data_IF_345566970714
#
_entry.id   IF_345566970714
#
_cell.length_a   1.000
_cell.length_b   1.000
_cell.length_c   1.000
_cell.angle_alpha   90.00
_cell.angle_beta   90.00
_cell.angle_gamma   90.00
#
_symmetry.space_group_name_H-M   'P 1'
#
loop_
_entity.id
_entity.type
_entity.pdbx_description
1 polymer ?
#
# COMPACT_ATOMS: atom_id res chain seq x y z
N UNK A 1 10.70 17.20 -27.05
CA UNK A 1 10.00 18.50 -25.55
C UNK A 1 10.42 18.38 -24.36
N UNK A 2 10.86 19.38 -23.58
CA UNK A 2 11.53 19.55 -22.14
C UNK A 2 10.26 19.37 -20.95
N UNK A 3 10.25 18.86 -20.54
CA UNK A 3 9.66 18.86 -19.54
C UNK A 3 10.25 19.78 -18.00
N UNK A 4 9.40 20.87 -17.96
CA UNK A 4 9.74 21.70 -16.65
C UNK A 4 8.88 21.21 -15.85
N UNK A 5 10.19 21.66 -14.39
CA UNK A 5 9.95 21.14 -12.89
C UNK A 5 8.35 21.65 -12.49
N UNK A 6 7.81 22.63 -13.45
CA UNK A 6 6.45 22.74 -12.53
C UNK A 6 5.15 22.36 -13.47
N UNK A 7 5.32 21.54 -14.86
CA UNK A 7 4.68 20.95 -15.26
C UNK A 7 3.46 19.81 -14.67
N UNK A 8 3.79 19.34 -13.56
CA UNK A 8 3.00 18.37 -12.83
C UNK A 8 2.95 18.88 -11.03
N UNK A 9 1.91 20.06 -11.27
CA UNK A 9 1.99 20.27 -9.93
C UNK A 9 1.09 19.72 -8.90
N UNK A 10 0.83 19.12 -8.19
CA UNK A 10 0.24 18.22 -7.41
C UNK A 10 -1.56 18.93 -7.10
N UNK A 11 -2.84 18.50 -7.83
CA UNK A 11 -4.18 19.46 -7.79
C UNK A 11 -4.12 19.03 -6.53
N UNK A 12 -3.93 20.60 -5.63
CA UNK A 12 -4.36 19.99 -3.80
C UNK A 12 -5.62 19.84 -3.30
N UNK A 13 -6.57 20.36 -4.38
CA UNK A 13 -8.52 20.22 -4.07
C UNK A 13 -9.14 19.00 -3.78
N UNK A 14 -8.02 17.82 -4.22
CA UNK A 14 -8.43 16.66 -4.61
C UNK A 14 -7.52 15.69 -3.07
N UNK A 15 -6.61 16.47 -2.28
CA UNK A 15 -6.14 16.27 -1.47
C UNK A 15 -7.01 16.95 0.26
N UNK A 16 -7.35 17.80 0.06
CA UNK A 16 -7.92 18.80 1.18
C UNK A 16 -8.71 17.39 2.08
N UNK A 17 -9.44 16.71 2.16
CA UNK A 17 -10.24 15.52 2.29
C UNK A 17 -9.03 14.72 3.26
N UNK A 18 -8.10 14.61 3.13
CA UNK A 18 -6.86 14.32 3.90
C UNK A 18 -6.72 15.20 5.33
N UNK A 19 -6.75 16.21 5.12
CA UNK A 19 -6.64 16.96 6.65
C UNK A 19 -7.62 16.95 7.48
N UNK A 20 -8.21 15.91 7.33
CA UNK A 20 -8.84 15.27 8.51
C UNK A 20 -8.38 14.52 9.29
N UNK A 21 -7.49 13.74 8.87
CA UNK A 21 -6.50 13.31 9.88
C UNK A 21 -5.49 14.41 10.17
N UNK A 22 -5.33 15.53 10.12
CA UNK A 22 -4.05 16.23 10.28
C UNK A 22 -3.06 16.84 9.52
N UNK A 23 -2.33 17.55 9.56
CA UNK A 23 -0.89 17.44 8.67
C UNK A 23 -0.44 16.34 8.21
N UNK A 24 -0.34 16.02 7.17
CA UNK A 24 0.25 14.67 6.93
C UNK A 24 1.26 15.22 5.04
N UNK A 25 1.71 13.69 4.41
CA UNK A 25 2.42 13.94 3.41
C UNK A 25 1.47 13.90 1.99
N UNK A 26 0.06 13.88 1.97
CA UNK A 26 -0.33 13.93 1.04
C UNK A 26 -1.18 15.46 1.29
N UNK A 27 -1.38 16.47 2.09
CA UNK A 27 -1.79 18.02 2.09
C UNK A 27 -0.23 18.87 2.23
N UNK A 28 0.66 18.02 1.94
CA UNK A 28 1.70 18.92 2.03
C UNK A 28 2.54 19.29 0.64
N UNK A 29 3.26 20.38 0.77
CA UNK A 29 3.84 20.75 -0.92
C UNK A 29 5.14 21.54 0.15
N UNK A 30 6.19 21.66 -1.30
CA UNK A 30 7.46 22.30 -1.46
C UNK A 30 8.54 21.50 0.53
N UNK A 31 8.81 22.95 1.04
CA UNK A 31 9.74 22.22 2.12
C UNK A 31 9.20 20.78 3.13
N UNK A 32 7.94 21.23 3.47
CA UNK A 32 7.16 20.71 4.44
C UNK A 32 6.31 19.02 3.34
N UNK A 33 6.63 18.97 2.12
CA UNK A 33 6.68 17.60 1.87
C UNK A 33 7.57 16.72 1.84
N UNK A 34 9.03 17.35 1.65
CA UNK A 34 10.01 17.32 1.51
C UNK A 34 10.74 16.56 3.06
N UNK A 35 10.17 17.47 3.92
CA UNK A 35 10.13 16.81 5.55
C UNK A 35 9.47 15.62 6.16
N UNK A 36 8.18 15.37 5.50
CA UNK A 36 7.23 14.37 6.10
C UNK A 36 8.12 13.11 4.43
N UNK A 37 8.12 13.32 3.60
CA UNK A 37 8.40 12.10 2.78
C UNK A 37 10.26 11.59 3.36
N UNK A 38 10.73 12.66 4.24
CA UNK A 38 12.02 11.76 4.58
C UNK A 38 11.88 11.07 6.13
N UNK A 39 10.69 11.40 6.63
CA UNK A 39 10.43 10.73 7.66
C UNK A 39 9.86 9.41 7.43
N UNK A 40 8.63 9.70 6.28
CA UNK A 40 8.14 7.67 5.86
C UNK A 40 8.58 7.11 4.76
N UNK A 41 9.92 7.91 4.41
CA UNK A 41 10.59 6.98 3.31
C UNK A 41 11.42 5.99 3.80
N UNK A 42 11.62 5.85 5.12
CA UNK A 42 12.63 4.47 5.69
C UNK A 42 11.61 3.38 5.30
N UNK A 43 10.18 3.38 5.93
CA UNK A 43 9.46 2.38 6.10
C UNK A 43 9.26 1.78 4.92
N UNK A 44 9.17 2.11 3.49
CA UNK A 44 8.89 2.10 1.97
C UNK A 44 10.42 1.83 1.06
N UNK A 45 11.45 1.37 1.73
CA UNK A 45 13.16 0.77 1.77
C UNK A 45 12.64 -0.62 0.71
N UNK A 46 13.89 -0.90 -0.07
CA UNK A 46 13.41 -2.43 -0.46
C UNK A 46 13.40 -3.54 0.45
N UNK A 47 14.32 -3.48 1.47
CA UNK A 47 13.84 -4.18 2.50
C UNK A 47 12.88 -4.70 3.34
N UNK A 48 12.50 -3.79 3.50
CA UNK A 48 11.20 -3.54 4.21
C UNK A 48 9.67 -3.87 2.88
N UNK A 49 9.66 -3.50 2.23
CA UNK A 49 8.98 -4.11 0.87
C UNK A 49 9.29 -5.38 0.51
N UNK A 50 9.97 -5.72 0.41
CA UNK A 50 10.51 -7.70 0.68
C UNK A 50 9.86 -8.24 1.55
N UNK A 51 9.70 -7.77 2.83
CA UNK A 51 8.99 -8.39 3.60
C UNK A 51 7.71 -8.72 3.38
N UNK A 52 7.20 -7.33 3.04
CA UNK A 52 5.37 -7.29 2.46
C UNK A 52 5.60 -8.43 1.67
N UNK A 53 6.67 -8.47 0.23
CA UNK A 53 6.00 -9.17 -0.63
C UNK A 53 6.23 -10.76 -0.49
N UNK A 54 7.30 -11.54 0.64
CA UNK A 54 7.38 -12.63 0.97
C UNK A 54 5.71 -12.94 2.29
N UNK A 55 4.99 -12.06 3.10
CA UNK A 55 4.11 -12.12 3.52
C UNK A 55 2.93 -12.19 2.28
N UNK A 56 3.04 -12.14 0.94
CA UNK A 56 1.98 -11.53 0.00
C UNK A 56 2.08 -13.10 -0.52
N UNK A 57 3.34 -13.78 -0.49
CA UNK A 57 3.56 -15.03 -1.46
C UNK A 57 2.78 -15.68 -0.46
N UNK A 58 3.12 -16.05 0.65
CA UNK A 58 2.80 -16.83 1.58
C UNK A 58 1.32 -17.00 1.66
N UNK A 59 0.61 -15.88 1.90
CA UNK A 59 -1.06 -15.94 1.87
C UNK A 59 -1.73 -16.39 0.56
N UNK A 60 -0.44 -15.87 -0.62
CA UNK A 60 -0.75 -16.56 -1.81
C UNK A 60 -0.93 -18.40 -2.15
N UNK A 61 0.20 -18.56 -1.11
CA UNK A 61 -0.16 -20.27 -1.21
C UNK A 61 -0.56 -20.79 0.13
N UNK A 62 -0.63 -20.15 0.64
CA UNK A 62 -2.79 -20.75 1.85
C UNK A 62 -3.73 -20.16 1.06
N UNK A 63 -4.05 -19.49 -0.06
CA UNK A 63 -4.92 -19.34 -0.66
C UNK A 63 -4.89 -20.42 -1.65
N UNK A 64 -4.05 -20.75 -2.51
CA UNK A 64 -4.22 -21.45 -3.42
C UNK A 64 -4.30 -22.96 -2.90
N UNK A 65 -2.97 -23.54 -2.04
CA UNK A 65 -3.09 -24.97 -1.77
C UNK A 65 -4.51 -25.19 -0.26
N UNK A 66 -4.36 -24.05 0.37
CA UNK A 66 -5.68 -24.46 1.66
C UNK A 66 -7.06 -23.94 1.45
N UNK A 67 -7.07 -22.58 0.60
CA UNK A 67 -8.53 -22.46 0.59
C UNK A 67 -8.99 -22.68 -0.83
N UNK A 68 -8.74 -22.68 -1.97
CA UNK A 68 -9.27 -23.09 -2.85
C UNK A 68 -8.90 -24.63 -3.42
N UNK A 69 -7.52 -25.19 -3.05
CA UNK A 69 -6.89 -26.13 -2.94
C UNK A 69 -7.22 -26.46 -4.43
N UNK A 70 -7.36 -28.13 -4.90
CA UNK A 70 -7.08 -28.55 -6.58
C UNK A 70 -8.32 -28.11 -7.39
N UNK A 71 -9.03 -26.68 -6.96
CA UNK A 71 -10.00 -27.02 -7.76
C UNK A 71 -9.63 -26.46 -8.96
N UNK A 72 -10.00 -26.61 -10.47
CA UNK A 72 -9.70 -26.39 -11.48
C UNK A 72 -9.85 -24.08 -11.65
N UNK A 73 -11.24 -24.43 -11.63
CA UNK A 73 -11.98 -22.79 -11.50
C UNK A 73 -12.26 -22.74 -10.46
N UNK A 74 -11.88 -21.37 -10.02
CA UNK A 74 -12.55 -20.45 -8.44
C UNK A 74 -13.23 -19.20 -8.90
N UNK A 75 -14.49 -19.51 -8.63
CA UNK A 75 -15.31 -18.19 -9.14
C UNK A 75 -15.89 -18.02 -8.00
N UNK A 76 -15.40 -16.24 -8.15
CA UNK A 76 -15.50 -15.07 -7.12
C UNK A 76 -17.07 -13.78 -7.50
N UNK A 77 -17.64 -13.64 -6.52
CA UNK A 77 -18.88 -13.27 -6.73
C UNK A 77 -18.19 -11.78 -6.71
N UNK A 78 -17.26 -11.16 -5.67
CA UNK A 78 -16.82 -10.25 -5.88
C UNK A 78 -14.95 -10.05 -5.64
N UNK A 79 -14.05 -9.83 -6.07
CA UNK A 79 -12.46 -9.61 -5.72
C UNK A 79 -12.24 -9.55 -4.57
N UNK A 80 -13.65 -8.30 -4.11
CA UNK A 80 -12.85 -7.57 -2.73
C UNK A 80 -12.87 -9.20 -1.22
N UNK A 81 -13.81 -10.35 -1.96
CA UNK A 81 -13.97 -11.50 -1.07
C UNK A 81 -12.04 -11.68 -0.91
N UNK A 82 -11.15 -11.56 -1.65
CA UNK A 82 -10.11 -11.70 -1.87
C UNK A 82 -8.91 -10.82 -1.71
N UNK A 83 -9.08 -9.92 -2.69
CA UNK A 83 -8.20 -8.56 -2.31
C UNK A 83 -8.36 -7.74 -0.79
N UNK A 84 -9.36 -7.60 -0.75
CA UNK A 84 -9.68 -6.60 0.84
C UNK A 84 -8.69 -7.37 1.57
N UNK A 85 -9.37 -8.82 2.47
CA UNK A 85 -8.13 -9.83 3.75
C UNK A 85 -6.96 -9.39 3.07
N UNK A 86 -6.89 -10.16 2.02
CA UNK A 86 -4.69 -10.14 1.52
C UNK A 86 -4.70 -9.07 2.07
N UNK A 87 -4.88 -7.67 1.59
CA UNK A 87 -4.17 -6.39 1.72
C UNK A 87 -4.26 -6.09 3.27
N UNK A 88 -4.83 -6.59 3.72
CA UNK A 88 -5.32 -5.91 5.23
C UNK A 88 -3.97 -6.91 5.88
N UNK A 89 -4.51 -7.73 5.73
CA UNK A 89 -3.13 -8.97 6.49
C UNK A 89 -1.48 -8.58 6.25
N UNK A 90 -1.46 -8.09 4.67
CA UNK A 90 -0.06 -7.76 4.36
C UNK A 90 0.07 -6.61 4.86
N UNK A 91 -0.37 -5.75 5.35
CA UNK A 91 -0.68 -4.66 5.88
C UNK A 91 -0.09 -4.40 7.14
N UNK A 92 -0.79 -5.32 7.86
CA UNK A 92 -0.96 -5.58 9.74
C UNK A 92 0.95 -6.78 9.80
N UNK A 93 0.99 -7.68 9.27
CA UNK A 93 2.28 -8.09 9.14
C UNK A 93 3.60 -7.26 8.63
N UNK A 94 3.58 -6.22 7.71
CA UNK A 94 4.80 -5.74 6.72
C UNK A 94 4.99 -4.38 8.25
N UNK A 95 3.62 -4.13 7.98
CA UNK A 95 3.14 -3.14 9.68
C UNK A 95 3.98 -3.49 11.14
N UNK A 96 4.57 -4.85 11.12
CA UNK A 96 4.85 -5.44 12.59
C UNK A 96 3.49 -4.82 13.44
N UNK A 97 2.49 -5.03 12.99
CA UNK A 97 1.15 -4.77 14.08
C UNK A 97 1.07 -6.07 15.01
N UNK A 98 1.16 -7.18 14.23
CA UNK A 98 0.51 -8.33 14.50
C UNK A 98 1.58 -9.54 13.62
N UNK A 99 1.92 -11.16 14.11
CA UNK A 99 1.91 -12.00 13.35
C UNK A 99 0.92 -13.19 13.31
N UNK A 100 1.60 -13.13 11.78
CA UNK A 100 0.37 -14.62 12.18
C UNK A 100 0.99 -15.79 11.83
#
# INVERSE_FOLDING_TARGET
MQFRKWTFVKPMEFYEFFMSYGPNLFVSEGALWKKYRKIVGPSFNERNNGLAGDVVIRLGEELMGGVWGNQPVVVLQDSKEVTFPLTLKVTMSAGKAYRF
#
